data_IF_194882821665
#
_entry.id   IF_194882821665
#
_cell.length_a   1.000
_cell.length_b   1.000
_cell.length_c   1.000
_cell.angle_alpha   90.00
_cell.angle_beta   90.00
_cell.angle_gamma   90.00
#
_symmetry.space_group_name_H-M   'P 1'
#
loop_
_entity.id
_entity.type
_entity.pdbx_description
1 polymer ?
#
# COMPACT_ATOMS: atom_id res chain seq x y z
N UNK A 1 -26.73 -43.34 31.20
CA UNK A 1 -26.12 -43.36 29.92
C UNK A 1 -26.86 -42.25 29.27
N UNK A 2 -26.16 -41.31 28.96
CA UNK A 2 -26.94 -39.95 27.93
C UNK A 2 -25.50 -39.18 27.34
N UNK A 3 -24.63 -39.67 26.91
CA UNK A 3 -23.26 -38.87 26.14
C UNK A 3 -24.26 -38.35 25.11
N UNK A 4 -24.77 -36.61 25.58
CA UNK A 4 -24.84 -35.72 23.98
C UNK A 4 -23.67 -35.43 23.56
N UNK A 5 -23.28 -35.35 22.19
CA UNK A 5 -21.96 -34.95 21.57
C UNK A 5 -21.97 -33.38 21.08
N UNK A 6 -21.75 -32.83 22.13
CA UNK A 6 -21.68 -31.27 21.99
C UNK A 6 -20.68 -31.35 20.86
N UNK A 7 -20.73 -31.34 18.92
CA UNK A 7 -19.67 -30.49 18.33
C UNK A 7 -19.67 -29.38 18.63
N UNK A 8 -18.26 -29.64 19.08
CA UNK A 8 -17.95 -27.80 19.35
C UNK A 8 -16.98 -27.91 17.69
N UNK A 9 -17.85 -26.94 16.95
CA UNK A 9 -16.95 -25.77 16.07
C UNK A 9 -15.75 -25.32 16.38
N UNK A 10 -14.23 -25.83 16.02
CA UNK A 10 -13.47 -25.27 16.67
C UNK A 10 -13.50 -23.90 15.70
N UNK A 11 -13.61 -23.16 16.08
CA UNK A 11 -13.58 -21.05 14.89
C UNK A 11 -12.40 -21.47 14.34
N UNK A 12 -11.82 -21.15 13.52
CA UNK A 12 -10.49 -20.93 13.35
C UNK A 12 -9.83 -19.48 12.81
N UNK A 13 -9.83 -18.98 14.26
CA UNK A 13 -9.28 -17.71 13.74
C UNK A 13 -8.19 -17.13 13.23
N UNK A 14 -8.41 -16.55 12.19
CA UNK A 14 -6.85 -16.00 11.64
C UNK A 14 -5.84 -14.75 12.51
N UNK A 15 -4.96 -15.08 13.08
CA UNK A 15 -4.55 -14.45 13.67
C UNK A 15 -3.35 -13.89 12.78
N UNK A 16 -3.51 -12.68 12.97
CA UNK A 16 -2.37 -11.89 11.64
C UNK A 16 -2.00 -10.71 11.76
N UNK A 17 -0.51 -10.54 12.23
CA UNK A 17 -0.02 -9.49 12.79
C UNK A 17 0.88 -8.56 11.59
N UNK A 18 0.24 -7.91 10.79
CA UNK A 18 0.77 -6.32 9.75
C UNK A 18 1.85 -5.86 10.19
N UNK A 19 3.21 -6.20 9.97
CA UNK A 19 4.58 -5.65 9.94
C UNK A 19 4.36 -4.85 8.33
N UNK A 20 4.33 -3.41 8.59
CA UNK A 20 4.46 -2.50 7.59
C UNK A 20 5.48 -1.73 7.23
N UNK A 21 6.07 -1.59 5.95
CA UNK A 21 7.21 -0.99 5.81
C UNK A 21 6.34 0.13 4.61
N UNK A 22 6.75 1.23 4.88
CA UNK A 22 6.49 2.47 3.98
C UNK A 22 8.19 3.06 4.17
N UNK A 23 8.39 3.61 2.40
CA UNK A 23 9.71 4.09 2.52
C UNK A 23 9.31 5.51 1.86
N UNK A 24 10.43 6.10 1.98
CA UNK A 24 10.50 7.64 2.05
C UNK A 24 11.40 8.15 0.92
N UNK A 25 11.27 8.36 -0.38
CA UNK A 25 11.77 8.69 -1.68
C UNK A 25 11.95 10.46 -1.31
N UNK A 26 13.14 10.79 -0.51
CA UNK A 26 13.48 12.27 -0.15
C UNK A 26 14.69 12.55 -1.56
N UNK A 27 13.76 13.33 -2.42
CA UNK A 27 14.31 14.55 -2.99
C UNK A 27 15.37 15.43 -2.90
N UNK A 28 15.85 14.96 -1.49
CA UNK A 28 16.40 16.43 -0.99
C UNK A 28 17.98 16.16 -1.84
N UNK A 29 18.39 17.45 -2.80
CA UNK A 29 19.37 18.09 -3.33
C UNK A 29 20.76 17.23 -3.60
N UNK A 30 21.37 17.56 -4.39
CA UNK A 30 22.75 17.78 -5.06
C UNK A 30 23.42 16.85 -4.74
N UNK A 31 24.18 16.25 -5.48
CA UNK A 31 25.52 14.90 -5.33
C UNK A 31 24.65 13.59 -5.38
N UNK A 32 25.22 12.91 -6.36
CA UNK A 32 24.94 11.34 -6.42
C UNK A 32 25.46 10.72 -5.38
N UNK A 33 26.14 11.03 -4.55
CA UNK A 33 26.29 10.45 -2.91
C UNK A 33 25.07 10.60 -1.75
N UNK A 34 24.34 10.89 -1.91
CA UNK A 34 23.44 11.60 -0.65
C UNK A 34 21.58 11.15 -1.07
N UNK A 35 21.49 10.57 -2.59
CA UNK A 35 20.46 10.08 -2.68
C UNK A 35 19.87 8.68 -2.22
N UNK A 36 20.66 8.18 -1.74
CA UNK A 36 20.57 7.07 -1.12
C UNK A 36 20.42 6.89 0.23
N UNK A 37 20.52 7.49 1.14
CA UNK A 37 20.57 7.65 2.30
C UNK A 37 19.21 7.80 3.29
N UNK A 38 18.40 7.79 2.86
CA UNK A 38 17.24 9.16 3.64
C UNK A 38 15.74 8.02 3.37
N UNK A 39 16.05 6.86 3.89
CA UNK A 39 15.02 5.53 3.71
C UNK A 39 14.96 5.44 5.06
N UNK A 40 13.12 5.97 5.67
CA UNK A 40 12.90 5.69 6.78
C UNK A 40 11.89 4.29 6.83
N UNK A 41 12.19 3.62 7.51
CA UNK A 41 11.65 2.23 8.04
C UNK A 41 10.45 2.92 9.00
N UNK A 42 9.25 2.26 8.64
CA UNK A 42 8.30 2.61 10.18
C UNK A 42 7.58 1.19 10.25
N UNK A 43 8.42 0.37 11.12
CA UNK A 43 7.57 -0.89 11.79
C UNK A 43 6.38 -0.48 12.00
N UNK A 44 5.28 -0.35 11.52
CA UNK A 44 3.84 -0.31 12.19
C UNK A 44 3.72 -2.02 12.56
N UNK A 45 3.07 -2.04 13.60
CA UNK A 45 2.02 -3.55 13.87
C UNK A 45 1.00 -2.93 13.97
N UNK A 46 -0.01 -2.97 13.45
CA UNK A 46 -1.39 -3.59 14.33
C UNK A 46 -1.47 -4.92 13.62
N UNK A 47 -2.26 -5.08 15.13
CA UNK A 47 -2.75 -6.07 15.80
C UNK A 47 -4.56 -6.33 15.17
N UNK A 48 -4.27 -7.11 14.68
CA UNK A 48 -5.70 -7.57 14.01
C UNK A 48 -6.17 -8.88 15.30
N UNK A 49 -6.66 -8.01 16.12
CA UNK A 49 -7.26 -9.03 17.63
C UNK A 49 -8.36 -9.00 16.66
N UNK A 50 -8.60 -11.08 16.66
CA UNK A 50 -9.70 -11.40 16.88
C UNK A 50 -9.77 -12.03 18.29
N UNK A 51 -10.89 -11.40 18.68
CA UNK A 51 -11.33 -11.71 20.59
C UNK A 51 -11.60 -13.77 20.34
N UNK A 52 -10.72 -14.67 21.23
CA UNK A 52 -10.62 -14.86 22.44
C UNK A 52 -9.52 -15.66 22.57
N UNK A 53 -9.59 -15.64 23.79
CA UNK A 53 -8.53 -17.12 24.96
C UNK A 53 -6.60 -16.83 24.35
N UNK A 54 -6.34 -16.59 25.55
CA UNK A 54 -4.76 -16.96 26.09
C UNK A 54 -3.90 -16.64 24.76
N UNK A 55 -2.61 -15.86 24.91
CA UNK A 55 -1.71 -15.96 24.06
C UNK A 55 -0.73 -17.47 23.28
N UNK A 56 -1.30 -17.45 22.37
CA UNK A 56 -0.56 -18.61 21.50
C UNK A 56 0.09 -17.81 20.22
N UNK A 57 1.25 -17.70 19.72
CA UNK A 57 2.10 -17.43 18.76
C UNK A 57 0.99 -16.85 17.54
N UNK A 58 1.41 -16.01 16.71
CA UNK A 58 0.43 -15.23 15.84
C UNK A 58 0.96 -15.51 14.59
N UNK A 59 0.64 -15.77 13.57
CA UNK A 59 1.38 -15.69 12.19
C UNK A 59 1.47 -14.71 11.68
N UNK A 60 2.99 -13.98 11.56
CA UNK A 60 3.05 -12.78 11.21
C UNK A 60 2.94 -12.93 9.83
N UNK A 61 2.26 -11.86 9.16
CA UNK A 61 2.51 -11.48 8.09
C UNK A 61 3.00 -10.02 7.49
N UNK A 62 3.96 -9.58 6.87
CA UNK A 62 4.22 -8.69 6.21
C UNK A 62 4.16 -8.17 4.97
N UNK A 63 4.06 -6.63 5.01
CA UNK A 63 2.92 -6.17 3.81
C UNK A 63 3.44 -4.48 3.63
N UNK A 64 4.55 -4.26 2.68
CA UNK A 64 4.95 -2.95 2.23
C UNK A 64 4.27 -2.50 0.66
N UNK A 65 4.50 -1.44 1.12
CA UNK A 65 4.00 0.21 0.04
C UNK A 65 5.17 0.96 -0.60
N UNK A 66 5.25 0.67 -1.51
CA UNK A 66 6.08 1.65 -1.77
C UNK A 66 5.63 2.32 -3.79
N UNK A 67 5.76 3.72 -3.16
CA UNK A 67 5.92 4.21 -4.91
C UNK A 67 7.02 4.45 -5.59
N UNK A 68 7.52 3.59 -6.84
CA UNK A 68 8.49 3.61 -7.07
C UNK A 68 8.92 4.91 -7.85
N UNK A 69 8.31 5.71 -8.01
CA UNK A 69 8.63 7.25 -8.91
C UNK A 69 9.02 6.72 -10.62
N UNK A 70 8.38 6.51 -11.47
CA UNK A 70 8.42 6.02 -12.68
C UNK A 70 9.33 7.10 -13.27
N UNK A 71 10.45 6.49 -13.84
CA UNK A 71 11.71 7.52 -14.53
C UNK A 71 10.86 8.35 -15.65
N UNK A 72 10.01 7.96 -16.48
CA UNK A 72 9.23 9.07 -17.65
C UNK A 72 8.64 9.94 -16.57
N UNK A 73 8.00 10.15 -14.98
CA UNK A 73 7.68 11.13 -14.67
C UNK A 73 8.90 11.66 -13.80
N UNK A 74 9.86 11.21 -13.25
CA UNK A 74 11.07 12.34 -12.57
C UNK A 74 11.70 13.11 -13.47
N UNK A 75 11.83 14.07 -12.75
CA UNK A 75 12.32 15.31 -13.55
C UNK A 75 13.85 15.15 -12.89
N UNK A 76 14.78 15.96 -13.61
CA UNK A 76 16.09 16.07 -13.11
C UNK A 76 16.41 17.62 -12.56
N UNK A 77 16.95 17.95 -11.66
CA UNK A 77 16.97 19.02 -10.93
C UNK A 77 18.50 19.55 -11.93
N UNK A 78 17.89 21.36 -11.85
CA UNK A 78 18.87 21.44 -13.00
C UNK A 78 18.63 21.73 -14.56
N UNK A 79 17.78 20.85 -15.16
CA UNK A 79 17.36 20.18 -16.48
C UNK A 79 15.81 20.74 -16.10
N UNK A 80 15.62 21.23 -18.29
CA UNK A 80 14.45 21.97 -18.66
C UNK A 80 13.55 20.91 -18.09
N UNK A 81 11.99 21.29 -17.92
CA UNK A 81 10.81 20.55 -17.75
C UNK A 81 10.42 19.71 -18.70
N UNK A 82 11.33 19.65 -19.97
CA UNK A 82 11.06 18.11 -20.91
C UNK A 82 11.86 16.88 -20.53
N UNK A 83 13.06 17.32 -20.05
CA UNK A 83 13.88 16.40 -19.50
C UNK A 83 13.48 15.53 -18.57
N UNK A 84 13.61 13.79 -18.81
CA UNK A 84 13.18 12.70 -17.68
C UNK A 84 14.43 12.33 -17.34
N UNK A 85 14.37 11.65 -16.17
CA UNK A 85 15.04 10.36 -15.65
C UNK A 85 15.09 9.24 -16.86
N UNK A 86 14.13 8.75 -17.29
CA UNK A 86 13.96 8.22 -18.84
C UNK A 86 15.24 8.19 -19.48
N UNK A 87 15.42 9.96 -19.85
CA UNK A 87 16.10 9.66 -21.01
C UNK A 87 17.36 9.33 -20.83
N UNK A 88 18.15 8.97 -19.54
CA UNK A 88 19.42 8.28 -18.97
C UNK A 88 19.34 6.90 -18.08
N UNK A 89 19.29 6.33 -19.02
CA UNK A 89 19.46 4.04 -18.76
C UNK A 89 20.12 4.49 -17.59
N UNK A 90 21.59 4.89 -17.67
CA UNK A 90 22.19 4.62 -16.42
C UNK A 90 21.65 4.86 -15.25
N UNK A 91 21.53 6.20 -15.35
CA UNK A 91 20.68 6.64 -13.86
C UNK A 91 19.52 6.08 -13.53
N UNK A 92 18.42 5.76 -14.19
CA UNK A 92 17.34 5.16 -13.91
C UNK A 92 17.82 3.79 -13.28
N UNK A 93 18.56 2.47 -14.42
CA UNK A 93 19.12 1.53 -13.17
C UNK A 93 19.74 1.89 -12.32
N UNK A 94 20.54 2.34 -12.03
CA UNK A 94 21.67 2.61 -10.65
C UNK A 94 20.54 2.71 -9.52
N UNK A 95 19.30 3.64 -9.62
CA UNK A 95 18.37 4.08 -8.76
C UNK A 95 17.92 2.81 -8.71
N UNK A 96 17.15 2.32 -9.17
CA UNK A 96 16.25 0.59 -9.57
C UNK A 96 17.21 -0.28 -8.69
N UNK A 97 18.37 -0.41 -8.98
CA UNK A 97 19.11 -1.31 -8.15
C UNK A 97 19.24 -1.07 -6.87
N UNK A 98 19.68 -0.06 -6.29
CA UNK A 98 19.21 0.84 -5.09
C UNK A 98 17.78 0.37 -4.22
N UNK A 99 17.21 0.80 -5.01
CA UNK A 99 15.67 0.29 -4.53
C UNK A 99 15.59 -1.05 -4.32
N UNK A 100 15.60 -1.88 -4.98
CA UNK A 100 15.88 -3.38 -4.92
C UNK A 100 17.07 -3.65 -3.82
N UNK A 101 17.45 -3.06 -3.00
CA UNK A 101 18.38 -3.44 -1.99
C UNK A 101 17.81 -2.99 -0.64
N UNK A 102 16.45 -2.39 -0.75
CA UNK A 102 15.83 -2.12 0.51
C UNK A 102 15.62 -3.20 0.97
N UNK A 103 15.11 -3.66 2.69
CA UNK A 103 14.78 -4.53 3.43
C UNK A 103 13.69 -5.14 2.94
N UNK A 104 12.48 -4.60 2.54
CA UNK A 104 11.37 -4.98 2.15
C UNK A 104 11.61 -6.15 0.83
N UNK A 105 12.21 -6.09 0.03
CA UNK A 105 12.39 -6.70 -0.78
C UNK A 105 13.24 -8.29 -0.71
N UNK A 106 13.32 -8.61 0.93
CA UNK A 106 13.66 -9.53 1.35
C UNK A 106 13.18 -10.51 2.47
N UNK A 107 12.57 -8.80 2.83
CA UNK A 107 11.49 -9.57 4.45
C UNK A 107 10.33 -9.60 3.89
N UNK A 108 9.80 -8.72 3.28
CA UNK A 108 8.11 -8.78 3.09
C UNK A 108 7.36 -10.20 2.49
N UNK A 109 6.35 -10.56 3.15
CA UNK A 109 5.61 -11.30 2.21
C UNK A 109 4.42 -10.73 0.99
N UNK A 110 4.13 -9.63 0.94
CA UNK A 110 3.66 -8.70 0.01
C UNK A 110 4.08 -7.94 -0.03
N UNK A 111 4.27 -7.43 -1.15
CA UNK A 111 4.77 -5.60 -2.00
C UNK A 111 3.81 -5.51 -2.42
N UNK A 112 3.68 -4.48 -2.69
CA UNK A 112 2.71 -3.41 -3.60
C UNK A 112 3.08 -2.17 -3.98
N UNK A 113 4.00 -2.03 -5.35
CA UNK A 113 4.46 -0.86 -5.85
C UNK A 113 2.99 0.33 -6.66
N UNK A 114 3.40 0.98 -6.95
CA UNK A 114 3.07 1.92 -7.82
C UNK A 114 4.15 2.77 -8.72
N UNK A 115 3.42 3.56 -9.68
CA UNK A 115 4.50 4.15 -11.01
C UNK A 115 5.25 2.71 -11.59
N UNK A 116 5.13 1.49 -11.69
CA UNK A 116 6.39 0.53 -12.15
C UNK A 116 6.41 0.83 -13.45
N UNK A 117 7.43 0.94 -13.75
CA UNK A 117 8.03 1.54 -15.43
C UNK A 117 7.88 0.03 -16.34
N UNK A 118 6.84 -0.38 -17.09
CA UNK A 118 6.63 -1.15 -17.92
C UNK A 118 7.01 -1.00 -19.31
N UNK A 119 7.16 0.47 -19.98
CA UNK A 119 7.80 0.49 -21.03
C UNK A 119 9.69 0.42 -21.23
N UNK A 120 10.26 -0.28 -20.06
CA UNK A 120 11.87 -0.68 -20.05
C UNK A 120 11.81 -1.74 -19.71
N UNK A 121 12.02 -2.67 -20.91
CA UNK A 121 12.41 -4.10 -20.89
C UNK A 121 13.46 -4.20 -19.75
N UNK A 122 14.29 -3.44 -20.05
CA UNK A 122 15.80 -3.76 -18.95
C UNK A 122 15.13 -3.29 -17.82
N UNK A 123 14.37 -2.33 -17.29
CA UNK A 123 13.99 -2.42 -15.89
C UNK A 123 13.36 -3.52 -15.36
N UNK A 124 12.09 -3.73 -16.55
CA UNK A 124 11.46 -5.12 -16.55
C UNK A 124 12.15 -6.18 -15.77
N UNK A 125 13.14 -6.62 -16.43
CA UNK A 125 13.53 -7.73 -16.21
C UNK A 125 14.99 -7.47 -15.26
N UNK A 126 14.94 -6.62 -14.66
CA UNK A 126 16.02 -6.22 -13.26
C UNK A 126 14.83 -6.73 -12.53
N UNK A 127 13.99 -6.06 -12.16
CA UNK A 127 12.98 -6.60 -11.14
C UNK A 127 12.43 -8.11 -11.22
N UNK A 128 12.08 -8.47 -11.89
CA UNK A 128 11.67 -10.08 -12.40
C UNK A 128 13.17 -11.01 -11.77
N UNK A 129 13.87 -10.90 -12.25
CA UNK A 129 15.17 -11.25 -12.22
C UNK A 129 16.07 -11.49 -10.86
N UNK A 130 15.83 -10.26 -10.20
CA UNK A 130 15.97 -9.98 -9.13
C UNK A 130 15.20 -10.97 -7.69
N UNK A 131 13.67 -10.48 -8.15
CA UNK A 131 12.20 -10.88 -7.27
C UNK A 131 12.26 -12.34 -7.38
N UNK A 132 12.72 -13.14 -8.62
CA UNK A 132 11.70 -14.48 -8.80
C UNK A 132 12.17 -15.35 -7.75
N UNK A 133 13.55 -15.47 -7.41
CA UNK A 133 14.25 -16.26 -6.58
C UNK A 133 13.05 -16.99 -5.26
N UNK A 134 12.19 -15.91 -4.36
CA UNK A 134 11.49 -15.70 -3.66
C UNK A 134 9.86 -15.14 -3.93
N UNK A 135 9.43 -14.55 -4.93
CA UNK A 135 8.61 -13.45 -5.16
C UNK A 135 7.73 -14.40 -6.73
N UNK A 136 6.12 -14.32 -6.40
CA UNK A 136 5.71 -14.04 -7.73
C UNK A 136 5.10 -12.89 -7.87
N UNK A 137 5.94 -12.54 -9.44
CA UNK A 137 5.11 -10.80 -9.62
C UNK A 137 3.78 -10.91 -10.60
N UNK A 138 2.85 -9.89 -10.04
CA UNK A 138 1.72 -9.31 -10.94
C UNK A 138 2.12 -8.51 -11.28
N UNK A 139 1.45 -7.44 -12.45
CA UNK A 139 1.41 -6.58 -12.93
C UNK A 139 0.23 -6.01 -13.77
N UNK A 140 0.20 -4.49 -13.50
CA UNK A 140 -1.20 -3.94 -13.99
C UNK A 140 -0.64 -2.76 -14.84
N UNK A 141 -0.34 -3.32 -15.83
CA UNK A 141 -0.06 -1.18 -16.74
C UNK A 141 -1.41 -1.15 -16.88
N UNK A 142 -1.10 1.04 -16.53
CA UNK A 142 -2.54 1.83 -17.00
C UNK A 142 -3.33 1.89 -18.30
N UNK A 143 -3.98 2.12 -18.22
CA UNK A 143 -4.64 2.42 -19.43
C UNK A 143 -4.61 3.67 -19.72
N UNK A 144 -4.34 3.28 -20.95
CA UNK A 144 -4.10 5.17 -21.48
C UNK A 144 -4.66 5.33 -22.60
N UNK A 145 -5.15 6.70 -23.31
CA UNK A 145 -5.85 7.74 -23.84
C UNK A 145 -6.54 6.58 -24.71
N UNK A 146 -7.40 6.53 -25.83
CA UNK A 146 -7.77 5.89 -26.63
C UNK A 146 -7.32 4.19 -27.02
N UNK A 147 -7.41 3.62 -25.55
CA UNK A 147 -6.83 2.22 -25.25
C UNK A 147 -5.52 2.31 -25.55
N UNK A 148 -4.71 3.07 -25.60
CA UNK A 148 -3.20 3.08 -25.36
C UNK A 148 -2.96 2.40 -23.98
N UNK A 149 -1.53 2.36 -23.43
CA UNK A 149 -1.36 1.63 -22.44
C UNK A 149 -0.15 2.84 -21.29
N UNK A 150 -0.61 3.57 -20.85
CA UNK A 150 0.26 4.59 -20.17
C UNK A 150 1.86 3.51 -19.75
N UNK A 151 3.03 4.07 -19.67
CA UNK A 151 4.09 3.81 -19.20
C UNK A 151 4.16 3.46 -18.08
N UNK A 152 3.11 3.29 -16.85
CA UNK A 152 3.79 3.29 -15.70
C UNK A 152 2.62 2.34 -15.43
N UNK A 153 2.32 1.75 -14.20
CA UNK A 153 1.28 0.52 -13.28
C UNK A 153 1.61 0.54 -11.83
N UNK A 154 0.79 -0.39 -11.32
CA UNK A 154 0.44 -1.51 -10.27
C UNK A 154 2.28 -2.53 -10.61
N UNK A 155 2.43 -2.79 -9.59
CA UNK A 155 3.29 -4.05 -9.12
C UNK A 155 3.11 -4.47 -8.00
N UNK A 156 2.73 -5.77 -8.40
CA UNK A 156 2.53 -7.00 -6.99
C UNK A 156 4.03 -8.25 -6.77
N UNK A 157 4.61 -7.97 -5.70
CA UNK A 157 5.41 -9.25 -5.65
C UNK A 157 4.85 -10.14 -4.34
N UNK A 158 4.27 -11.28 -4.96
CA UNK A 158 3.95 -12.11 -3.57
C UNK A 158 4.56 -12.98 -3.17
N UNK A 159 5.09 -13.34 -1.80
CA UNK A 159 6.09 -14.17 -1.58
C UNK A 159 5.96 -15.93 -2.27
N UNK A 160 6.52 -16.77 -2.53
CA UNK A 160 6.13 -17.75 -3.19
C UNK A 160 4.95 -18.42 -1.96
N UNK A 161 5.18 -18.86 -0.90
CA UNK A 161 4.30 -19.64 -0.32
C UNK A 161 3.09 -18.91 -0.13
N UNK A 162 2.43 -18.09 -0.73
CA UNK A 162 1.81 -17.90 -0.69
C UNK A 162 0.74 -17.80 -1.95
N UNK A 163 -0.37 -18.31 -1.94
CA UNK A 163 -1.11 -18.76 -3.60
C UNK A 163 -2.20 -17.80 -3.67
N UNK A 164 -2.16 -17.19 -4.95
CA UNK A 164 -3.27 -16.54 -4.98
C UNK A 164 -4.42 -17.78 -5.53
N UNK A 165 -5.22 -17.14 -5.26
CA UNK A 165 -7.14 -17.81 -4.96
C UNK A 165 -7.56 -17.06 -5.89
N UNK A 166 -7.64 -15.36 -6.14
CA UNK A 166 -8.72 -14.59 -6.76
C UNK A 166 -7.44 -13.15 -7.75
N UNK A 167 -7.53 -12.92 -8.67
CA UNK A 167 -6.69 -11.66 -9.29
C UNK A 167 -8.00 -10.83 -10.02
N UNK A 168 -8.01 -9.07 -9.70
CA UNK A 168 -8.70 -8.57 -10.36
C UNK A 168 -8.23 -7.35 -10.74
N UNK A 169 -8.08 -6.78 -12.01
CA UNK A 169 -8.00 -5.72 -12.03
C UNK A 169 -8.88 -4.44 -11.97
N UNK A 170 -9.08 -3.38 -11.09
CA UNK A 170 -9.90 -2.57 -11.55
C UNK A 170 -9.74 -1.52 -12.22
N UNK A 171 -10.25 -1.39 -13.20
CA UNK A 171 -10.25 0.28 -14.12
C UNK A 171 -11.26 0.89 -13.63
N UNK A 172 -11.00 1.91 -12.90
CA UNK A 172 -11.84 2.65 -12.45
C UNK A 172 -12.56 3.64 -13.45
N UNK A 173 -12.18 3.68 -14.72
CA UNK A 173 -12.77 4.24 -16.05
C UNK A 173 -13.38 5.40 -15.89
N UNK A 174 -11.99 6.48 -15.21
CA UNK A 174 -12.08 7.68 -14.55
C UNK A 174 -11.43 8.54 -15.10
N UNK A 175 -10.55 9.62 -14.41
CA UNK A 175 -9.36 10.41 -14.66
C UNK A 175 -8.18 9.50 -15.35
N UNK A 176 -7.51 10.15 -16.30
CA UNK A 176 -6.26 9.52 -15.89
C UNK A 176 -5.43 8.27 -16.25
N UNK A 177 -6.76 6.92 -16.87
CA UNK A 177 -6.21 5.89 -16.14
C UNK A 177 -5.96 5.09 -15.28
N UNK A 178 -6.35 6.11 -14.27
CA UNK A 178 -6.32 5.08 -12.53
C UNK A 178 -6.77 3.94 -12.51
N UNK A 179 -6.29 2.51 -11.84
CA UNK A 179 -6.73 1.58 -11.84
C UNK A 179 -6.11 1.08 -10.22
N UNK A 180 -6.69 -0.02 -9.76
CA UNK A 180 -6.30 -1.01 -8.49
C UNK A 180 -6.19 -2.52 -8.94
N UNK A 181 -5.50 -3.02 -8.64
CA UNK A 181 -4.72 -4.66 -8.34
C UNK A 181 -5.48 -5.19 -7.27
N UNK A 182 -6.19 -6.21 -7.10
CA UNK A 182 -6.81 -7.09 -5.92
C UNK A 182 -6.67 -8.18 -5.96
N UNK A 183 -5.75 -8.85 -5.02
CA UNK A 183 -5.47 -10.09 -4.85
C UNK A 183 -6.04 -11.32 -3.30
N UNK A 184 -6.73 -12.32 -3.73
CA UNK A 184 -6.91 -12.84 -2.43
C UNK A 184 -5.83 -14.40 -2.61
N UNK A 185 -5.27 -14.20 -1.29
CA UNK A 185 -4.12 -14.94 -0.79
C UNK A 185 -4.21 -15.59 0.26
N UNK A 186 -3.35 -17.12 0.22
CA UNK A 186 -4.04 -18.08 1.17
C UNK A 186 -2.36 -18.87 1.27
N UNK A 187 -1.73 -18.95 2.52
CA UNK A 187 -1.37 -20.30 2.95
C UNK A 187 -1.22 -21.02 4.22
N UNK A 188 -0.72 -21.89 4.00
CA UNK A 188 -0.93 -23.02 5.28
C UNK A 188 -0.38 -22.23 6.34
N UNK A 189 -1.00 -22.36 7.73
CA UNK A 189 -0.40 -21.98 9.09
C UNK A 189 0.58 -22.15 9.36
N UNK A 190 1.64 -21.27 9.62
CA UNK A 190 2.63 -21.30 10.69
C UNK A 190 2.81 -22.49 11.17
N UNK A 191 1.82 -23.27 12.10
CA UNK A 191 2.23 -24.66 13.00
C UNK A 191 1.41 -25.48 12.34
N UNK A 192 1.23 -25.32 11.39
CA UNK A 192 0.29 -26.35 10.35
C UNK A 192 -1.20 -26.65 10.85
N UNK A 193 -2.04 -25.66 11.89
CA UNK A 193 -2.95 -25.74 12.13
C UNK A 193 -3.81 -24.46 11.62
N UNK A 194 -4.31 -24.83 10.60
CA UNK A 194 -5.00 -24.25 9.63
C UNK A 194 -4.47 -22.93 8.46
N UNK A 195 -4.73 -21.96 8.34
CA UNK A 195 -5.10 -21.10 6.78
C UNK A 195 -4.72 -19.75 7.00
N UNK A 196 -3.83 -19.27 6.61
CA UNK A 196 -3.59 -17.29 6.59
C UNK A 196 -4.52 -17.25 5.32
N UNK A 197 -5.02 -16.37 5.19
CA UNK A 197 -6.02 -16.08 3.90
C UNK A 197 -6.22 -14.09 4.32
N UNK A 198 -5.48 -13.74 3.12
CA UNK A 198 -6.40 -12.16 2.77
C UNK A 198 -6.86 -11.94 2.06
N UNK A 199 -7.04 -10.34 1.77
CA UNK A 199 -7.46 -9.75 0.34
C UNK A 199 -6.45 -8.38 0.53
N UNK A 200 -5.97 -8.20 -0.40
CA UNK A 200 -4.87 -6.98 -0.45
C UNK A 200 -4.77 -6.22 -2.13
N UNK A 201 -5.91 -4.67 -1.79
CA UNK A 201 -5.41 -4.13 -3.10
C UNK A 201 -4.50 -3.24 -3.30
N UNK A 202 -3.68 -3.13 -3.94
CA UNK A 202 -2.65 -2.03 -4.62
C UNK A 202 -3.73 -1.09 -5.32
N UNK A 203 -3.40 0.55 -4.89
CA UNK A 203 -3.98 1.39 -5.67
C UNK A 203 -2.84 2.09 -5.67
N UNK A 204 -2.88 3.18 -6.87
CA UNK A 204 -2.53 4.78 -6.93
C UNK A 204 -3.34 5.55 -7.85
N UNK A 205 -4.55 6.64 -6.85
CA UNK A 205 -5.10 7.22 -7.18
C UNK A 205 -4.67 8.25 -7.59
N UNK A 206 -5.89 9.25 -8.15
CA UNK A 206 -5.21 10.36 -8.95
C UNK A 206 -4.71 11.96 -8.03
N UNK A 207 -3.62 12.50 -9.08
CA UNK A 207 -3.32 13.41 -7.92
C UNK A 207 -3.85 14.50 -8.02
N UNK A 208 -4.10 15.24 -6.95
CA UNK A 208 -5.24 16.19 -6.42
C UNK A 208 -4.85 17.53 -6.83
N UNK A 209 -5.19 17.77 -8.32
CA UNK A 209 -4.95 18.78 -8.32
C UNK A 209 -6.10 20.23 -8.39
N UNK A 210 -7.16 19.90 -7.91
CA UNK A 210 -8.20 20.91 -7.41
C UNK A 210 -9.24 19.96 -6.80
N UNK A 211 -10.87 20.70 -6.44
CA UNK A 211 -11.81 20.22 -5.75
C UNK A 211 -12.43 18.66 -6.89
N UNK A 212 -12.40 18.96 -7.95
CA UNK A 212 -12.49 17.91 -8.49
C UNK A 212 -12.22 16.67 -8.58
N UNK A 213 -10.68 16.75 -8.70
CA UNK A 213 -10.00 15.59 -8.09
C UNK A 213 -9.82 15.12 -7.23
N UNK A 214 -9.98 15.60 -6.22
CA UNK A 214 -10.75 15.37 -4.62
C UNK A 214 -11.73 14.37 -4.43
N UNK A 215 -12.73 14.84 -5.34
CA UNK A 215 -13.88 14.07 -5.67
C UNK A 215 -13.64 12.64 -6.44
N UNK A 216 -13.15 12.87 -7.52
CA UNK A 216 -13.02 11.71 -8.35
C UNK A 216 -11.88 10.52 -7.33
N UNK A 217 -11.32 10.91 -7.02
CA UNK A 217 -10.59 10.02 -6.12
C UNK A 217 -11.36 9.35 -5.08
N UNK A 218 -12.06 9.75 -4.21
CA UNK A 218 -13.76 9.31 -3.78
C UNK A 218 -14.46 8.33 -4.44
N UNK A 219 -14.73 8.59 -5.38
CA UNK A 219 -15.26 7.72 -6.13
C UNK A 219 -14.69 6.48 -6.88
N UNK A 220 -13.02 6.68 -7.08
CA UNK A 220 -12.00 5.55 -7.63
C UNK A 220 -12.33 4.69 -6.08
N UNK A 221 -11.82 4.99 -4.91
CA UNK A 221 -11.64 4.43 -3.56
C UNK A 221 -13.48 4.14 -3.58
N UNK A 222 -14.77 4.44 -3.33
CA UNK A 222 -15.87 4.19 -3.74
C UNK A 222 -16.08 2.36 -4.54
N UNK A 223 -15.51 2.86 -6.06
CA UNK A 223 -15.76 1.56 -7.22
C UNK A 223 -14.80 0.54 -6.27
N UNK A 224 -13.74 0.38 -6.07
CA UNK A 224 -12.69 -0.36 -5.17
C UNK A 224 -13.33 -0.80 -4.32
N UNK A 225 -14.27 -0.22 -3.33
CA UNK A 225 -14.29 -0.67 -2.14
C UNK A 225 -16.07 -1.81 -2.62
N UNK A 226 -16.58 -1.15 -3.50
CA UNK A 226 -17.83 -1.98 -4.28
C UNK A 226 -17.19 -3.15 -4.70
N UNK A 227 -16.21 -3.40 -5.29
CA UNK A 227 -15.83 -4.80 -5.78
C UNK A 227 -15.95 -5.03 -5.28
N UNK A 228 -14.38 -5.04 -4.06
CA UNK A 228 -14.21 -5.71 -2.94
C UNK A 228 -15.44 -6.15 -1.75
N UNK A 229 -16.11 -5.33 -1.71
CA UNK A 229 -17.55 -6.12 -0.88
C UNK A 229 -18.10 -7.39 -1.65
N UNK A 230 -18.72 -6.60 -2.87
CA UNK A 230 -18.87 -7.66 -3.52
C UNK A 230 -18.60 -9.41 -3.79
N UNK A 231 -17.04 -8.85 -3.50
CA UNK A 231 -15.89 -10.31 -3.72
C UNK A 231 -16.59 -10.72 -2.54
N UNK A 232 -16.11 -10.28 -1.29
CA UNK A 232 -16.15 -10.39 -0.09
C UNK A 232 -17.84 -11.23 0.68
N UNK A 233 -18.46 -11.12 -0.46
CA UNK A 233 -20.06 -11.42 -0.08
C UNK A 233 -19.79 -12.72 -0.69
N UNK A 234 -19.33 -12.76 -1.79
CA UNK A 234 -19.48 -14.03 -2.68
C UNK A 234 -18.16 -15.76 -1.27
N UNK A 235 -17.90 -14.84 -0.80
CA UNK A 235 -17.20 -15.57 0.38
C UNK A 235 -17.61 -16.33 1.44
N UNK A 236 -18.00 -17.51 1.79
CA UNK A 236 -18.72 -17.98 3.00
C UNK A 236 -18.00 -17.48 4.19
N UNK A 237 -16.55 -17.42 4.71
CA UNK A 237 -15.91 -16.73 5.34
C UNK A 237 -14.78 -15.58 4.76
N UNK A 238 -15.68 -14.32 4.63
CA UNK A 238 -14.10 -13.60 3.59
C UNK A 238 -13.35 -12.68 5.10
N UNK A 239 -11.78 -12.86 4.22
CA UNK A 239 -10.46 -12.94 5.27
C UNK A 239 -10.41 -11.41 5.64
N UNK A 240 -9.72 -11.00 6.65
CA UNK A 240 -8.99 -9.44 6.49
C UNK A 240 -8.69 -8.83 5.43
N UNK A 241 -8.85 -7.44 5.01
CA UNK A 241 -8.89 -6.72 3.97
C UNK A 241 -7.61 -5.62 4.02
N UNK A 242 -6.68 -5.61 3.00
CA UNK A 242 -5.98 -4.51 3.14
C UNK A 242 -5.89 -3.88 2.02
N UNK A 243 -5.73 -2.39 1.66
CA UNK A 243 -5.67 -1.46 0.90
C UNK A 243 -4.06 -0.94 0.79
N UNK A 244 -3.23 -1.16 0.38
CA UNK A 244 -2.25 -0.79 -0.29
C UNK A 244 -1.96 0.48 -0.77
N UNK A 245 -1.17 1.82 -1.13
CA UNK A 245 -0.69 2.29 -1.77
C UNK A 245 -0.59 3.92 -1.76
N UNK A 246 -0.71 4.37 -3.30
CA UNK A 246 -0.54 6.02 -2.59
C UNK A 246 -1.71 6.47 -3.28
N UNK A 247 -2.19 7.22 -2.07
CA UNK A 247 -3.82 7.45 -2.05
C UNK A 247 -3.55 9.51 -2.28
N UNK A 248 -2.72 9.67 -2.20
CA UNK A 248 -2.17 11.24 -3.15
C UNK A 248 -3.18 11.98 -2.24
N UNK A 249 -3.37 11.86 -0.93
CA UNK A 249 -4.12 13.17 0.03
C UNK A 249 -3.24 12.32 1.35
N UNK A 250 -3.29 13.36 2.46
CA UNK A 250 -2.66 13.73 3.71
C UNK A 250 -4.04 13.10 4.55
N UNK A 251 -3.46 12.96 5.57
CA UNK A 251 -4.17 12.55 6.95
C UNK A 251 -5.69 13.67 7.35
N UNK A 252 -5.58 15.05 7.09
CA UNK A 252 -6.88 15.49 6.53
C UNK A 252 -7.79 15.11 4.81
N UNK A 253 -7.11 14.92 4.00
CA UNK A 253 -7.76 14.54 2.78
C UNK A 253 -9.06 13.95 2.80
N UNK A 254 -10.35 13.88 1.97
CA UNK A 254 -11.27 13.23 1.60
C UNK A 254 -11.29 12.15 1.63
N UNK A 255 -9.88 11.72 1.65
CA UNK A 255 -9.96 9.93 1.06
C UNK A 255 -9.64 9.40 2.44
N UNK A 256 -8.79 10.15 3.33
CA UNK A 256 -8.25 9.21 4.52
C UNK A 256 -9.91 9.55 5.17
N UNK A 257 -10.53 10.46 5.24
CA UNK A 257 -11.81 11.03 5.86
C UNK A 257 -12.91 9.91 5.63
N UNK A 258 -12.58 9.26 4.11
CA UNK A 258 -13.96 8.60 3.77
C UNK A 258 -13.38 7.03 4.19
N UNK A 259 -12.29 6.36 4.35
CA UNK A 259 -11.95 5.35 4.83
C UNK A 259 -12.19 5.14 6.20
N UNK A 260 -11.99 6.30 6.93
CA UNK A 260 -11.78 5.92 8.41
C UNK A 260 -13.95 6.07 8.64
N UNK A 261 -14.73 6.63 8.09
CA UNK A 261 -15.70 6.72 7.97
C UNK A 261 -16.42 5.11 7.75
N UNK A 262 -15.94 4.50 6.91
CA UNK A 262 -15.99 2.94 6.66
C UNK A 262 -15.75 1.63 7.50
N UNK A 263 -14.80 1.94 8.74
CA UNK A 263 -14.27 1.62 9.52
C UNK A 263 -12.76 0.82 9.12
N UNK A 264 -12.28 1.51 8.33
CA UNK A 264 -11.04 0.92 7.81
C UNK A 264 -10.16 1.87 8.94
N UNK A 265 -8.81 1.35 9.14
CA UNK A 265 -8.10 1.59 10.18
C UNK A 265 -6.89 1.67 9.06
N UNK A 266 -6.16 2.94 9.50
CA UNK A 266 -4.81 3.23 8.66
C UNK A 266 -4.25 2.15 10.10
N UNK A 267 -2.97 1.68 9.67
CA UNK A 267 -1.99 1.26 10.37
C UNK A 267 -1.22 2.21 10.76
N UNK A 268 -0.37 3.15 10.37
CA UNK A 268 0.43 4.18 11.17
C UNK A 268 -0.11 4.73 12.64
N UNK A 269 -1.57 4.84 12.39
CA UNK A 269 -2.50 5.27 13.54
C UNK A 269 -2.13 4.79 14.70
N UNK A 270 -2.65 3.05 14.30
CA UNK A 270 -2.99 2.19 15.17
C UNK A 270 -1.57 2.01 15.68
N UNK A 271 -0.53 1.58 15.61
CA UNK A 271 1.41 1.78 16.16
C UNK A 271 1.51 2.88 16.26
N UNK A 272 0.90 4.64 16.62
CA UNK A 272 1.84 5.40 16.71
C UNK A 272 0.20 6.47 17.45
N UNK A 273 -0.70 6.21 17.54
CA UNK A 273 -2.06 6.76 17.95
C UNK A 273 -2.59 7.71 16.81
N UNK A 274 -3.76 7.50 16.89
CA UNK A 274 -4.37 8.71 16.26
C UNK A 274 -3.97 10.50 16.65
N UNK A 275 -4.03 10.94 15.19
CA UNK A 275 -3.56 12.51 14.87
C UNK A 275 -2.02 12.96 14.72
N UNK A 276 -1.55 11.48 14.61
CA UNK A 276 0.21 11.46 13.94
C UNK A 276 0.19 11.78 12.42
N UNK A 277 -1.04 11.49 11.69
CA UNK A 277 -0.93 11.28 10.29
C UNK A 277 -0.99 12.80 9.74
N UNK A 278 -1.36 14.11 10.41
CA UNK A 278 -1.49 15.25 10.41
C UNK A 278 -0.58 15.73 9.41
N UNK A 279 -0.96 16.83 8.36
CA UNK A 279 0.40 17.51 7.51
C UNK A 279 1.20 17.81 8.71
N UNK A 280 2.75 18.14 7.88
CA UNK A 280 3.87 18.71 8.16
C UNK A 280 3.45 20.15 8.56
N UNK A 281 2.27 20.76 8.20
CA UNK A 281 2.30 22.24 8.73
C UNK A 281 1.55 22.34 10.34
N UNK A 282 1.43 21.29 11.02
CA UNK A 282 1.33 21.50 12.41
C UNK A 282 2.52 21.43 13.64
N UNK A 283 3.63 22.04 13.46
CA UNK A 283 4.10 22.57 14.47
C UNK A 283 5.36 23.73 14.44
N UNK A 284 5.11 24.55 14.66
CA UNK A 284 5.75 25.72 15.21
C UNK A 284 5.74 25.55 16.92
N UNK A 285 4.34 24.59 17.06
CA UNK A 285 4.69 23.86 18.48
C UNK A 285 5.29 23.39 19.15
N UNK A 286 6.94 24.77 19.92
CA UNK A 286 7.79 24.22 20.58
C UNK A 286 6.91 22.66 21.74
N UNK A 287 7.08 21.73 21.57
CA UNK A 287 7.09 20.98 22.62
C UNK A 287 7.88 21.25 23.37
N UNK A 288 7.57 21.44 24.76
CA UNK A 288 8.11 21.66 26.63
C UNK A 288 9.48 21.41 26.21
N UNK A 289 9.98 20.28 25.85
CA UNK A 289 11.47 19.84 25.62
C UNK A 289 12.13 19.87 24.34
N UNK A 290 11.80 20.77 23.77
CA UNK A 290 12.64 20.71 22.52
C UNK A 290 12.86 19.79 21.67
N UNK A 291 12.24 18.68 21.48
CA UNK A 291 12.57 16.88 20.93
C UNK A 291 11.75 16.47 20.43
N UNK A 292 10.92 17.12 19.37
CA UNK A 292 9.95 16.76 18.71
C UNK A 292 10.89 16.05 17.39
N UNK A 293 10.54 14.68 17.86
CA UNK A 293 11.70 13.88 17.11
C UNK A 293 10.55 13.79 15.72
N UNK A 294 11.62 13.68 14.36
CA UNK A 294 10.83 13.40 13.10
C UNK A 294 10.61 12.20 13.00
N UNK A 295 10.76 11.40 14.12
CA UNK A 295 10.65 9.62 14.06
C UNK A 295 9.08 9.49 14.59
N UNK A 296 8.49 10.62 14.60
CA UNK A 296 6.79 10.57 15.31
C UNK A 296 5.77 10.83 14.17
N UNK A 297 6.59 11.54 13.23
CA UNK A 297 5.94 12.24 11.70
C UNK A 297 5.99 10.86 10.35
N UNK A 298 4.46 10.78 10.21
CA UNK A 298 4.26 10.18 8.84
C UNK A 298 4.93 11.13 7.63
N UNK A 299 5.80 10.48 6.73
CA UNK A 299 6.03 11.24 5.92
C UNK A 299 6.37 10.05 4.68
N UNK A 300 5.77 10.23 3.42
CA UNK A 300 6.13 9.02 2.49
C UNK A 300 6.76 9.66 0.83
N UNK A 301 6.07 10.75 0.77
CA UNK A 301 6.20 11.58 -0.41
C UNK A 301 6.64 13.25 0.05
N UNK A 302 8.00 13.89 -0.57
CA UNK A 302 8.66 15.04 -0.26
C UNK A 302 7.89 15.75 -2.21
N UNK A 303 7.28 16.65 -1.86
CA UNK A 303 6.84 17.26 -3.13
C UNK A 303 8.07 17.95 -3.80
N UNK A 304 7.72 18.81 -5.19
CA UNK A 304 8.40 19.43 -5.73
C UNK A 304 9.29 20.96 -4.98
N UNK A 305 9.04 21.28 -3.84
CA UNK A 305 8.66 22.24 -3.11
C UNK A 305 9.22 21.58 -2.25
N UNK A 306 9.76 20.68 -1.54
CA UNK A 306 10.01 19.76 -0.83
C UNK A 306 8.83 20.25 0.36
N UNK A 307 7.98 20.18 0.00
CA UNK A 307 7.13 19.88 1.22
C UNK A 307 6.75 17.74 1.50
N UNK A 308 7.11 17.81 3.12
CA UNK A 308 6.76 16.78 3.24
C UNK A 308 5.09 16.19 3.36
N UNK A 309 4.79 15.05 2.89
CA UNK A 309 4.16 14.88 3.00
C UNK A 309 3.59 13.58 2.91
N UNK A 310 2.38 12.87 3.54
CA UNK A 310 1.88 11.36 4.12
C UNK A 310 1.02 10.99 3.16
N UNK A 311 0.79 10.80 1.98
CA UNK A 311 0.24 10.16 0.93
C UNK A 311 0.48 8.69 0.81
N UNK A 312 1.11 7.89 0.87
CA UNK A 312 1.30 6.32 1.07
C UNK A 312 0.59 5.99 2.78
N UNK A 313 -0.28 4.93 2.26
CA UNK A 313 -1.15 4.49 2.97
C UNK A 313 -1.21 2.82 3.27
N UNK A 314 -1.74 2.07 4.45
CA UNK A 314 -1.90 0.18 4.44
C UNK A 314 -2.86 1.06 5.16
N UNK A 315 -4.07 0.34 4.48
CA UNK A 315 -5.21 0.40 5.43
C UNK A 315 -5.93 -1.22 5.89
N UNK A 316 -6.08 -1.42 7.11
CA UNK A 316 -6.88 -2.71 7.27
C UNK A 316 -8.23 -2.67 7.90
N UNK A 317 -9.46 -3.62 7.24
CA UNK A 317 -10.30 -4.04 7.59
C UNK A 317 -10.41 -5.29 8.18
N UNK A 318 -10.80 -5.35 9.47
CA UNK A 318 -10.70 -6.42 10.24
C UNK A 318 -12.42 -6.56 9.92
N UNK A 319 -12.74 -8.05 9.82
CA UNK A 319 -13.94 -9.10 9.62
C UNK A 319 -15.05 -8.85 10.37
N UNK A 320 -14.11 -8.87 11.86
CA UNK A 320 -14.86 -9.47 12.54
C UNK A 320 -16.14 -7.61 13.45
N UNK A 321 -15.60 -6.32 13.01
CA UNK A 321 -16.36 -5.32 13.77
C UNK A 321 -17.38 -4.92 12.57
N UNK A 322 -18.35 -4.82 13.21
CA UNK A 322 -19.65 -4.10 12.76
C UNK A 322 -19.44 -3.40 11.67
N UNK A 323 -20.10 -3.31 10.83
CA UNK A 323 -19.96 -2.43 8.94
C UNK A 323 -21.12 -1.17 9.02
N UNK A 324 -20.74 -0.31 8.90
CA UNK A 324 -21.71 0.94 8.14
C UNK A 324 -21.75 0.15 6.42
N UNK A 325 -22.98 0.09 5.57
CA UNK A 325 -22.79 0.03 4.28
C UNK A 325 -21.71 1.10 3.72
N UNK A 326 -21.18 0.86 2.32
CA UNK A 326 -20.73 1.74 1.48
C UNK A 326 -21.38 3.02 1.09
N UNK A 327 -21.31 3.88 1.32
CA UNK A 327 -22.35 5.06 1.53
C UNK A 327 -21.91 5.52 -0.08
N UNK A 328 -22.86 6.29 -0.77
CA UNK A 328 -22.85 6.86 -1.89
C UNK A 328 -21.66 7.83 -1.98
N UNK A 329 -20.77 7.69 -2.88
CA UNK A 329 -19.53 8.20 -2.74
C UNK A 329 -19.92 10.22 -3.07
N UNK A 330 -21.21 10.22 -3.26
CA UNK A 330 -21.78 11.78 -3.37
C UNK A 330 -22.13 12.65 -2.17
N UNK A 331 -22.40 12.16 -0.99
CA UNK A 331 -21.52 12.38 0.32
C UNK A 331 -20.53 13.20 1.13
#
# INVERSE_FOLDING_TARGET
GSHGTCASNAVGALRMCVILNVMIASAARDSLKHAATGFTRHRCYAPLRMHHGDCVECSTVTVSTFNLLCPAYRRLPGQPDSIREADFPEDYMRRNREILTLPMFEESDVICCQEFWYASPELFNLYVNTLDGRYKMHGLQRPGPGGSQRPDGLFMAIAREWRVLHEADIDFEDAAGRCAQLLHLRRSGADGRGVDEMLVANVHLLFPHNEVSNRIRVRELHKLLSYLEQYRQSLARPPPSIICGDFNGDGDSRVVQFLTRYGWQSAFSSAHGRGREADGKGADGQGADGRGRTADKWISHYTHQQEAKAVDYIWLLNPSQPRLPVADWTD
#
